data_IF_942693126399
#
_entry.id   IF_942693126399
#
_cell.length_a   1.000
_cell.length_b   1.000
_cell.length_c   1.000
_cell.angle_alpha   90.00
_cell.angle_beta   90.00
_cell.angle_gamma   90.00
#
_symmetry.space_group_name_H-M   'P 1'
#
loop_
_entity.id
_entity.type
_entity.pdbx_description
1 polymer ?
#
# COMPACT_ATOMS: atom_id res chain seq x y z
N UNK A 1 6.18 -30.11 -15.59
CA UNK A 1 6.38 -28.84 -15.48
C UNK A 1 5.34 -28.07 -14.71
N UNK A 2 5.97 -28.26 -13.21
CA UNK A 2 4.45 -28.03 -12.48
C UNK A 2 4.63 -26.20 -11.71
N UNK A 3 3.88 -25.33 -12.04
CA UNK A 3 4.34 -23.96 -11.74
C UNK A 3 3.23 -23.17 -12.90
N UNK A 4 2.35 -22.43 -12.91
CA UNK A 4 1.66 -21.35 -13.43
C UNK A 4 2.84 -19.81 -13.51
N UNK A 5 3.10 -19.49 -12.81
CA UNK A 5 4.06 -19.08 -12.17
C UNK A 5 4.74 -19.32 -10.89
N UNK A 6 6.13 -18.53 -11.02
CA UNK A 6 7.35 -18.68 -10.06
C UNK A 6 7.33 -17.54 -8.81
N UNK A 7 7.44 -17.82 -7.30
CA UNK A 7 7.85 -16.84 -6.57
C UNK A 7 8.78 -16.36 -6.81
N UNK A 8 9.19 -14.87 -7.14
CA UNK A 8 10.24 -14.02 -7.49
C UNK A 8 10.78 -13.69 -5.69
N UNK A 9 11.35 -14.50 -5.04
CA UNK A 9 12.53 -14.23 -3.97
C UNK A 9 11.58 -14.80 -2.39
N UNK A 10 12.02 -14.57 -1.39
CA UNK A 10 10.89 -14.98 -0.43
C UNK A 10 10.23 -13.60 0.57
N UNK A 11 10.65 -12.72 0.05
CA UNK A 11 10.06 -11.22 0.33
C UNK A 11 8.72 -10.73 -0.50
N UNK A 12 8.36 -10.07 0.72
CA UNK A 12 7.50 -9.01 -0.66
C UNK A 12 8.41 -8.10 -1.19
N UNK A 13 7.93 -7.40 -2.44
CA UNK A 13 8.03 -6.18 -3.24
C UNK A 13 8.09 -4.95 -2.83
N UNK A 14 7.08 -4.95 -1.61
CA UNK A 14 6.93 -3.74 -1.58
C UNK A 14 5.82 -3.26 -0.10
N UNK A 15 5.95 -2.99 0.92
CA UNK A 15 5.55 -3.31 2.43
C UNK A 15 4.92 -1.82 2.78
N UNK A 16 4.19 -1.65 3.76
CA UNK A 16 3.87 -0.32 4.16
C UNK A 16 4.65 0.70 4.63
N UNK A 17 6.17 0.42 4.68
CA UNK A 17 7.03 1.08 5.37
C UNK A 17 7.65 1.87 4.26
N UNK A 18 7.59 1.17 2.73
CA UNK A 18 7.88 1.96 1.82
C UNK A 18 7.22 3.12 0.85
N UNK A 19 6.31 3.45 1.88
CA UNK A 19 5.31 4.66 1.53
C UNK A 19 4.84 5.60 2.29
N UNK A 20 5.18 6.57 2.26
CA UNK A 20 4.73 8.15 3.32
C UNK A 20 3.05 8.19 2.93
N UNK A 21 2.50 8.19 4.52
CA UNK A 21 0.83 8.30 4.29
C UNK A 21 0.73 9.76 3.60
N UNK A 22 -0.48 9.99 3.31
CA UNK A 22 -0.75 11.27 2.93
C UNK A 22 -1.09 12.62 3.39
N UNK A 23 -1.11 11.94 4.92
CA UNK A 23 -1.86 12.82 5.63
C UNK A 23 -1.11 12.69 6.84
N UNK A 24 -0.57 13.74 7.42
CA UNK A 24 0.62 14.08 8.56
C UNK A 24 0.42 12.71 10.13
N UNK A 25 -1.04 12.70 10.35
CA UNK A 25 -1.76 12.21 11.37
C UNK A 25 -2.44 11.23 11.20
N UNK A 26 -1.99 10.39 9.71
CA UNK A 26 -2.13 8.96 9.44
C UNK A 26 -1.43 8.04 8.98
N UNK A 27 -0.97 6.61 9.39
CA UNK A 27 -0.39 5.81 9.02
C UNK A 27 -0.60 4.75 7.81
N UNK A 28 0.35 4.28 7.39
CA UNK A 28 0.01 3.30 5.98
C UNK A 28 0.02 2.41 6.76
N UNK A 29 -1.18 1.03 7.20
CA UNK A 29 -1.61 0.09 7.10
C UNK A 29 -0.74 -0.62 6.13
N UNK A 30 -0.83 -0.83 4.80
CA UNK A 30 -0.76 -1.64 3.87
C UNK A 30 -0.78 -1.07 2.46
N UNK A 31 -0.22 -1.83 1.74
CA UNK A 31 0.24 -1.38 0.17
C UNK A 31 -0.31 -3.04 -0.38
N UNK A 32 -1.29 -3.19 -0.94
CA UNK A 32 -1.85 -4.31 -1.74
C UNK A 32 -2.41 -3.93 -2.64
N UNK A 33 -2.85 -5.40 -3.77
CA UNK A 33 -3.58 -5.00 -5.02
C UNK A 33 -3.38 -4.25 -6.19
N UNK A 34 -1.94 -4.56 -6.53
CA UNK A 34 -2.11 -3.54 -8.04
C UNK A 34 -2.55 -4.13 -8.48
N UNK A 35 -2.95 -3.44 -9.50
CA UNK A 35 -2.62 -3.17 -11.14
C UNK A 35 -1.75 -3.43 -11.83
N UNK A 36 -1.43 -3.83 -12.71
CA UNK A 36 0.12 -3.79 -13.54
C UNK A 36 -0.22 -3.37 -15.25
N UNK A 37 0.62 -2.43 -15.29
CA UNK A 37 0.70 -2.12 -16.78
C UNK A 37 2.23 -2.18 -17.48
N UNK A 38 2.52 -1.98 -18.86
CA UNK A 38 3.48 -1.24 -19.39
C UNK A 38 3.31 -0.31 -19.75
N UNK A 39 4.73 0.55 -19.27
CA UNK A 39 4.20 2.50 -19.81
C UNK A 39 5.77 2.80 -20.28
N UNK A 40 5.69 2.34 -21.79
CA UNK A 40 7.14 2.43 -22.19
C UNK A 40 7.88 1.52 -21.78
N UNK A 41 9.49 1.24 -21.37
CA UNK A 41 10.11 0.90 -21.18
C UNK A 41 9.98 0.34 -19.42
N UNK A 42 8.73 0.87 -18.77
CA UNK A 42 8.38 1.23 -17.72
C UNK A 42 7.76 -0.19 -16.78
N UNK A 43 7.45 -1.42 -16.21
CA UNK A 43 6.97 -1.61 -15.28
C UNK A 43 6.33 -1.07 -13.96
N UNK A 44 4.99 -0.72 -14.54
CA UNK A 44 4.19 0.51 -13.38
C UNK A 44 3.13 -0.37 -12.58
N UNK A 45 3.17 -0.05 -11.58
CA UNK A 45 1.95 -0.51 -10.45
C UNK A 45 1.20 0.14 -9.90
N UNK A 46 0.40 -0.01 -10.22
CA UNK A 46 -0.85 0.93 -9.50
C UNK A 46 -1.47 0.71 -8.29
N UNK A 47 -0.69 1.08 -6.74
CA UNK A 47 -1.01 0.47 -5.72
C UNK A 47 -1.81 0.89 -5.08
N UNK A 48 -3.07 -0.05 -4.50
CA UNK A 48 -4.23 0.48 -3.21
C UNK A 48 -3.00 0.70 -2.25
N UNK A 49 -3.48 1.44 -1.73
CA UNK A 49 -2.47 2.08 -0.28
C UNK A 49 -3.57 2.22 0.36
N UNK A 50 -3.63 1.53 1.68
CA UNK A 50 -4.61 1.78 3.12
C UNK A 50 -3.99 2.34 4.16
N UNK A 51 -4.80 3.70 4.71
CA UNK A 51 -4.24 4.23 5.85
C UNK A 51 -5.27 4.73 6.58
N UNK A 52 -4.99 5.00 8.03
CA UNK A 52 -5.56 5.04 9.12
C UNK A 52 -5.33 6.10 9.80
N UNK A 53 -5.80 7.04 10.97
CA UNK A 53 -5.55 7.55 11.44
C UNK A 53 -4.65 7.11 12.79
N UNK A 54 -3.95 7.46 12.96
CA UNK A 54 -2.42 7.36 14.03
C UNK A 54 -3.02 7.23 15.24
N UNK A 55 -3.17 5.90 16.42
CA UNK A 55 -3.71 5.46 17.24
C UNK A 55 -3.63 7.21 19.03
N UNK A 56 -2.15 7.84 18.44
CA UNK A 56 -1.75 8.20 19.35
C UNK A 56 -2.24 9.82 18.82
N UNK A 57 -3.32 10.19 18.08
CA UNK A 57 -3.94 11.46 17.60
C UNK A 57 -4.92 11.52 18.17
N UNK A 58 -5.68 12.63 18.62
CA UNK A 58 -7.17 12.60 19.12
C UNK A 58 -7.73 13.27 18.02
N UNK A 59 -9.09 12.37 17.38
CA UNK A 59 -9.84 12.47 16.33
C UNK A 59 -10.68 14.23 16.79
N UNK A 60 -10.57 14.84 15.58
CA UNK A 60 -11.03 16.28 15.13
C UNK A 60 -12.92 16.09 15.81
N UNK A 61 -12.93 16.77 16.78
CA UNK A 61 -14.79 16.76 16.86
C UNK A 61 -16.03 16.49 15.98
N UNK A 62 -15.64 16.55 14.82
CA UNK A 62 -16.43 15.90 13.65
C UNK A 62 -16.41 15.00 12.71
N UNK A 63 -14.90 14.40 13.51
CA UNK A 63 -14.68 13.29 13.15
C UNK A 63 -15.98 12.14 12.49
N UNK A 64 -15.91 11.33 11.92
CA UNK A 64 -17.35 10.47 11.22
C UNK A 64 -16.13 8.84 11.24
N UNK A 65 -16.91 7.94 11.98
CA UNK A 65 -16.70 6.48 12.16
C UNK A 65 -17.53 5.68 11.37
N UNK A 66 -16.83 5.07 9.92
CA UNK A 66 -17.74 3.88 9.34
C UNK A 66 -18.46 3.12 10.15
#
# INVERSE_FOLDING_TARGET
MTGLAERVGDRPLLTAADVRPSQPDFEVQSVLNPAAARVGDESVLLMRVAERPRTDVDPPADARTL
#
